data_IF_274610235618
#
_entry.id   IF_274610235618
#
_cell.length_a   1.000
_cell.length_b   1.000
_cell.length_c   1.000
_cell.angle_alpha   90.00
_cell.angle_beta   90.00
_cell.angle_gamma   90.00
#
_symmetry.space_group_name_H-M   'P 1'
#
loop_
_entity.id
_entity.type
_entity.pdbx_description
1 polymer ?
2 non-polymer ?
3 non-polymer ?
4 water ?
#
# COMPACT_ATOMS: atom_id res chain seq x y z
N UNK A 4 18.30 20.55 -9.66
CA UNK A 4 17.71 19.50 -8.79
C UNK A 4 18.28 18.10 -9.11
N UNK A 5 18.99 17.48 -8.13
CA UNK A 5 19.28 16.04 -8.28
C UNK A 5 17.97 15.25 -8.44
N UNK A 6 18.04 14.16 -9.21
CA UNK A 6 16.90 13.31 -9.56
C UNK A 6 16.83 12.03 -8.71
N UNK A 7 15.74 11.84 -7.97
CA UNK A 7 15.65 10.71 -7.06
C UNK A 7 14.71 9.68 -7.68
N UNK A 8 15.28 8.55 -8.09
CA UNK A 8 14.53 7.54 -8.83
C UNK A 8 14.16 6.37 -7.96
N UNK A 9 12.91 5.93 -8.08
CA UNK A 9 12.47 4.70 -7.45
C UNK A 9 12.18 3.68 -8.53
N UNK A 10 12.71 2.45 -8.41
CA UNK A 10 13.59 1.95 -7.34
C UNK A 10 15.02 2.41 -7.49
N UNK A 11 15.74 2.36 -6.37
CA UNK A 11 17.18 2.65 -6.33
C UNK A 11 17.79 1.78 -5.25
N UNK A 12 19.10 1.91 -5.07
CA UNK A 12 19.78 1.11 -4.04
C UNK A 12 19.24 1.49 -2.65
N UNK A 13 19.01 2.78 -2.40
CA UNK A 13 18.55 3.23 -1.06
C UNK A 13 17.03 3.24 -0.87
N UNK A 14 16.29 3.11 -1.97
CA UNK A 14 14.82 2.95 -1.92
C UNK A 14 14.50 1.74 -2.80
N UNK A 15 14.73 0.53 -2.28
CA UNK A 15 14.70 -0.63 -3.16
C UNK A 15 13.33 -1.03 -3.65
N UNK A 16 13.30 -1.81 -4.72
CA UNK A 16 12.03 -2.40 -5.21
C UNK A 16 11.40 -3.30 -4.12
N UNK A 17 10.10 -3.54 -4.25
CA UNK A 17 9.42 -4.42 -3.30
C UNK A 17 9.77 -5.89 -3.46
N UNK A 18 9.90 -6.53 -2.32
CA UNK A 18 10.10 -7.98 -2.26
C UNK A 18 9.02 -8.72 -3.03
N UNK A 19 9.43 -9.73 -3.81
CA UNK A 19 8.48 -10.61 -4.49
C UNK A 19 7.94 -11.67 -3.52
N UNK A 20 6.84 -12.31 -3.88
CA UNK A 20 6.32 -13.40 -3.06
C UNK A 20 5.51 -14.36 -3.93
N UNK A 21 5.33 -15.58 -3.44
CA UNK A 21 4.68 -16.66 -4.20
C UNK A 21 3.68 -17.36 -3.31
N UNK A 22 2.51 -17.68 -3.86
CA UNK A 22 1.47 -18.42 -3.17
C UNK A 22 1.01 -19.59 -4.03
N UNK A 23 1.01 -20.82 -3.46
CA UNK A 23 0.50 -21.92 -4.25
C UNK A 23 -1.03 -21.95 -4.12
N UNK A 24 -1.71 -22.32 -5.19
CA UNK A 24 -3.18 -22.40 -5.11
C UNK A 24 -3.65 -23.76 -5.60
N UNK A 25 -4.76 -24.26 -5.05
CA UNK A 25 -5.16 -25.58 -5.50
C UNK A 25 -5.87 -25.55 -6.85
N UNK A 26 -6.10 -26.74 -7.41
CA UNK A 26 -6.85 -26.93 -8.66
C UNK A 26 -8.19 -26.21 -8.68
N UNK A 27 -8.84 -26.17 -7.51
CA UNK A 27 -10.19 -25.61 -7.38
C UNK A 27 -10.21 -24.09 -7.46
N UNK A 28 -9.03 -23.46 -7.48
CA UNK A 28 -8.90 -22.01 -7.46
C UNK A 28 -8.20 -21.51 -8.71
N UNK A 29 -8.38 -20.23 -8.96
CA UNK A 29 -7.72 -19.62 -10.10
C UNK A 29 -7.35 -18.20 -9.76
N UNK A 30 -6.28 -17.71 -10.37
CA UNK A 30 -5.83 -16.35 -10.09
C UNK A 30 -6.86 -15.33 -10.61
N UNK A 31 -6.88 -14.19 -9.96
CA UNK A 31 -7.80 -13.12 -10.39
C UNK A 31 -7.03 -11.83 -10.58
N UNK A 32 -6.51 -11.63 -11.79
CA UNK A 32 -5.72 -10.44 -12.06
C UNK A 32 -6.53 -9.14 -12.07
N UNK A 33 -7.86 -9.23 -12.01
CA UNK A 33 -8.68 -8.01 -12.03
C UNK A 33 -9.00 -7.50 -10.64
N UNK A 34 -8.66 -8.28 -9.60
CA UNK A 34 -8.97 -7.86 -8.22
C UNK A 34 -8.38 -6.50 -7.89
N UNK A 35 -7.20 -6.22 -8.43
CA UNK A 35 -6.48 -5.00 -8.12
C UNK A 35 -5.41 -5.10 -7.05
N UNK A 36 -5.00 -6.33 -6.75
CA UNK A 36 -3.92 -6.60 -5.80
C UNK A 36 -2.80 -7.35 -6.51
N UNK A 37 -1.64 -7.35 -5.86
CA UNK A 37 -0.43 -7.96 -6.41
C UNK A 37 -0.55 -9.49 -6.51
N UNK A 38 -1.40 -10.08 -5.66
CA UNK A 38 -1.81 -11.46 -5.80
C UNK A 38 -3.29 -11.53 -5.46
N UNK A 39 -4.06 -12.34 -6.21
CA UNK A 39 -5.45 -12.62 -5.81
C UNK A 39 -5.83 -13.92 -6.44
N UNK A 40 -6.69 -14.65 -5.77
CA UNK A 40 -7.30 -15.85 -6.34
C UNK A 40 -8.68 -16.07 -5.76
N UNK A 41 -9.48 -16.85 -6.48
CA UNK A 41 -10.86 -17.10 -6.15
C UNK A 41 -11.18 -18.54 -6.56
N UNK A 42 -12.22 -19.14 -5.97
CA UNK A 42 -12.61 -20.48 -6.43
C UNK A 42 -13.12 -20.41 -7.85
N UNK A 43 -12.80 -21.42 -8.66
CA UNK A 43 -13.36 -21.38 -10.02
C UNK A 43 -14.86 -21.67 -10.00
N UNK A 44 -15.34 -22.27 -8.91
CA UNK A 44 -16.75 -22.59 -8.71
C UNK A 44 -17.19 -22.00 -7.38
N UNK A 45 -17.52 -20.69 -7.37
CA UNK A 45 -17.89 -20.05 -6.12
C UNK A 45 -19.30 -20.42 -5.64
N UNK A 46 -19.50 -20.42 -4.33
CA UNK A 46 -20.81 -20.66 -3.71
C UNK A 46 -21.77 -19.48 -3.85
N UNK A 47 -23.01 -19.65 -3.40
CA UNK A 47 -23.96 -18.53 -3.36
C UNK A 47 -23.56 -17.62 -2.20
N UNK A 48 -23.84 -16.32 -2.33
CA UNK A 48 -23.59 -15.36 -1.26
C UNK A 48 -22.18 -14.81 -1.27
N UNK A 49 -21.50 -14.86 -0.12
CA UNK A 49 -20.12 -14.34 -0.04
C UNK A 49 -19.16 -15.07 -0.97
N UNK A 50 -18.38 -14.31 -1.71
CA UNK A 50 -17.36 -14.93 -2.57
C UNK A 50 -16.01 -15.01 -1.84
N UNK A 51 -15.62 -16.25 -1.50
CA UNK A 51 -14.33 -16.40 -0.81
C UNK A 51 -13.20 -15.94 -1.69
N UNK A 52 -12.13 -15.44 -1.08
CA UNK A 52 -11.02 -14.99 -1.89
C UNK A 52 -9.77 -14.99 -1.05
N UNK A 53 -8.63 -14.93 -1.72
CA UNK A 53 -7.36 -14.67 -1.06
C UNK A 53 -6.65 -13.58 -1.82
N UNK A 54 -6.06 -12.65 -1.07
CA UNK A 54 -5.26 -11.60 -1.69
C UNK A 54 -3.91 -11.50 -1.02
N UNK A 55 -2.94 -11.00 -1.78
CA UNK A 55 -1.59 -10.75 -1.25
C UNK A 55 -1.12 -9.39 -1.67
N UNK A 56 -0.48 -8.68 -0.75
CA UNK A 56 0.00 -7.29 -0.97
C UNK A 56 1.31 -7.09 -0.25
N UNK A 57 2.29 -6.53 -0.97
CA UNK A 57 3.58 -6.21 -0.36
C UNK A 57 3.75 -4.69 -0.42
N UNK A 58 4.14 -4.09 0.70
CA UNK A 58 4.34 -2.65 0.75
C UNK A 58 5.60 -2.30 1.50
N UNK A 59 6.14 -1.13 1.21
CA UNK A 59 7.29 -0.56 1.92
C UNK A 59 6.76 0.10 3.17
N UNK A 60 7.48 -0.06 4.28
CA UNK A 60 7.07 0.56 5.54
C UNK A 60 8.29 0.89 6.37
N UNK A 61 8.09 1.63 7.45
CA UNK A 61 9.24 1.95 8.30
C UNK A 61 9.71 0.78 9.17
N UNK A 62 10.97 0.80 9.61
CA UNK A 62 11.44 -0.16 10.61
C UNK A 62 10.44 -0.23 11.77
N UNK A 63 10.12 -1.44 12.22
CA UNK A 63 9.16 -1.63 13.31
C UNK A 63 7.76 -1.83 12.81
N UNK A 64 7.58 -1.92 11.49
CA UNK A 64 6.23 -2.05 10.95
C UNK A 64 5.47 -3.28 11.37
N UNK A 65 6.13 -4.42 11.47
CA UNK A 65 5.42 -5.62 11.88
C UNK A 65 4.81 -5.44 13.28
N UNK A 66 5.58 -4.92 14.24
CA UNK A 66 4.99 -4.66 15.56
C UNK A 66 3.85 -3.65 15.49
N UNK A 67 4.04 -2.56 14.73
CA UNK A 67 2.95 -1.58 14.63
C UNK A 67 1.69 -2.16 14.03
N UNK A 68 1.83 -2.96 12.97
CA UNK A 68 0.64 -3.52 12.34
C UNK A 68 -0.05 -4.52 13.29
N UNK A 69 0.73 -5.25 14.09
CA UNK A 69 0.12 -6.13 15.09
C UNK A 69 -0.70 -5.33 16.08
N UNK A 70 -0.18 -4.19 16.55
CA UNK A 70 -0.99 -3.32 17.44
C UNK A 70 -2.27 -2.88 16.76
N UNK A 71 -2.16 -2.51 15.48
CA UNK A 71 -3.32 -2.07 14.74
C UNK A 71 -4.34 -3.19 14.61
N UNK A 72 -3.86 -4.44 14.42
CA UNK A 72 -4.77 -5.58 14.36
C UNK A 72 -5.46 -5.81 15.71
N UNK A 73 -4.70 -5.66 16.78
CA UNK A 73 -5.26 -5.74 18.15
C UNK A 73 -6.37 -4.70 18.31
N UNK A 74 -6.09 -3.46 17.91
CA UNK A 74 -7.01 -2.34 18.10
C UNK A 74 -8.25 -2.52 17.21
N UNK A 75 -8.04 -3.00 16.00
CA UNK A 75 -9.17 -3.27 15.12
C UNK A 75 -10.05 -4.36 15.73
N UNK A 76 -9.43 -5.36 16.36
CA UNK A 76 -10.17 -6.45 16.99
C UNK A 76 -11.21 -5.93 17.97
N UNK A 77 -10.81 -4.97 18.82
CA UNK A 77 -11.74 -4.40 19.81
C UNK A 77 -12.95 -3.72 19.16
N UNK A 78 -12.86 -3.42 17.85
CA UNK A 78 -13.94 -2.74 17.10
C UNK A 78 -14.61 -3.59 16.02
N UNK A 79 -14.35 -4.90 16.04
CA UNK A 79 -15.11 -5.86 15.21
C UNK A 79 -16.19 -6.53 16.07
N UNK A 80 -17.48 -6.43 15.66
CA UNK A 80 -18.51 -7.01 16.51
C UNK A 80 -18.41 -8.54 16.58
N UNK A 81 -18.70 -9.12 17.75
CA UNK A 81 -18.68 -10.57 17.96
C UNK A 81 -17.34 -11.18 17.53
N UNK A 82 -16.26 -10.43 17.75
CA UNK A 82 -14.91 -10.92 17.41
C UNK A 82 -14.64 -12.23 18.15
N UNK A 83 -14.22 -13.23 17.39
CA UNK A 83 -13.86 -14.54 17.92
C UNK A 83 -12.54 -14.97 17.30
N UNK A 84 -11.50 -15.05 18.11
CA UNK A 84 -10.16 -15.37 17.61
C UNK A 84 -9.88 -16.86 17.76
N UNK A 85 -9.45 -17.53 16.69
CA UNK A 85 -9.05 -18.94 16.80
C UNK A 85 -7.67 -19.00 17.44
N UNK A 86 -6.75 -18.18 16.92
CA UNK A 86 -5.40 -18.16 17.43
C UNK A 86 -4.55 -17.15 16.71
N UNK A 87 -3.44 -16.80 17.36
CA UNK A 87 -2.44 -15.95 16.79
C UNK A 87 -1.12 -16.60 17.05
N UNK A 88 -0.15 -16.40 16.17
CA UNK A 88 1.20 -16.98 16.36
C UNK A 88 2.28 -16.01 15.88
N UNK A 89 3.39 -16.04 16.60
CA UNK A 89 4.62 -15.45 16.14
C UNK A 89 5.42 -16.58 15.49
N UNK A 90 5.85 -16.37 14.26
CA UNK A 90 6.51 -17.45 13.55
C UNK A 90 7.52 -16.86 12.57
N UNK A 91 7.96 -17.68 11.63
CA UNK A 91 8.85 -17.21 10.56
C UNK A 91 8.31 -17.78 9.26
N UNK A 92 8.51 -17.03 8.17
CA UNK A 92 8.16 -17.52 6.85
C UNK A 92 9.41 -17.37 6.01
N UNK A 93 10.05 -18.48 5.63
CA UNK A 93 11.43 -18.40 5.11
C UNK A 93 12.45 -17.71 6.04
N UNK A 94 12.28 -17.90 7.34
CA UNK A 94 13.20 -17.34 8.31
C UNK A 94 12.98 -15.89 8.68
N UNK A 95 12.17 -15.22 7.86
CA UNK A 95 11.80 -13.82 8.08
C UNK A 95 10.73 -13.81 9.13
N UNK A 96 10.80 -12.86 10.05
CA UNK A 96 9.79 -12.72 11.11
C UNK A 96 8.38 -12.60 10.53
N UNK A 97 7.44 -13.30 11.15
CA UNK A 97 6.08 -13.31 10.69
C UNK A 97 5.09 -13.38 11.84
N UNK A 98 3.86 -13.04 11.49
CA UNK A 98 2.73 -13.09 12.41
C UNK A 98 1.56 -13.71 11.64
N UNK A 99 0.82 -14.56 12.33
CA UNK A 99 -0.32 -15.24 11.71
C UNK A 99 -1.49 -15.12 12.65
N UNK A 100 -2.68 -14.81 12.12
CA UNK A 100 -3.85 -14.70 12.99
C UNK A 100 -5.06 -15.19 12.23
N UNK A 101 -5.96 -15.85 12.98
CA UNK A 101 -7.20 -16.41 12.44
C UNK A 101 -8.32 -15.99 13.34
N UNK A 102 -9.38 -15.43 12.74
CA UNK A 102 -10.50 -14.92 13.53
C UNK A 102 -11.76 -14.87 12.69
N UNK A 103 -12.87 -14.59 13.36
CA UNK A 103 -14.12 -14.29 12.69
C UNK A 103 -14.80 -13.18 13.43
N UNK A 104 -15.71 -12.52 12.72
CA UNK A 104 -16.52 -11.49 13.35
C UNK A 104 -17.82 -11.35 12.58
N UNK A 105 -18.75 -10.60 13.17
CA UNK A 105 -20.06 -10.36 12.57
C UNK A 105 -20.07 -8.98 11.95
N UNK A 106 -20.38 -8.94 10.66
CA UNK A 106 -20.34 -7.70 9.87
C UNK A 106 -21.76 -7.18 9.64
N UNK A 107 -22.04 -6.02 10.21
CA UNK A 107 -23.35 -5.34 10.09
C UNK A 107 -24.51 -6.17 10.59
N UNK A 108 -24.21 -7.12 11.50
CA UNK A 108 -25.22 -8.02 12.04
C UNK A 108 -25.76 -8.96 10.98
N UNK A 109 -25.09 -8.99 9.83
CA UNK A 109 -25.70 -9.56 8.61
C UNK A 109 -24.99 -10.81 8.08
N UNK A 110 -23.67 -10.80 8.09
CA UNK A 110 -22.91 -11.97 7.70
C UNK A 110 -21.80 -12.13 8.70
N UNK A 111 -21.30 -13.36 8.82
CA UNK A 111 -20.11 -13.64 9.60
C UNK A 111 -18.94 -13.76 8.62
N UNK A 112 -17.90 -13.02 8.94
CA UNK A 112 -16.67 -12.97 8.11
C UNK A 112 -15.55 -13.66 8.86
N UNK A 113 -14.95 -14.65 8.20
CA UNK A 113 -13.79 -15.36 8.77
C UNK A 113 -12.54 -15.03 7.96
N UNK A 114 -11.49 -14.66 8.67
CA UNK A 114 -10.25 -14.28 7.96
C UNK A 114 -9.01 -14.91 8.56
N UNK A 115 -8.07 -15.19 7.66
CA UNK A 115 -6.78 -15.76 8.01
C UNK A 115 -5.73 -14.83 7.42
N UNK A 116 -4.87 -14.28 8.27
CA UNK A 116 -3.86 -13.30 7.84
C UNK A 116 -2.46 -13.79 8.19
N UNK A 117 -1.52 -13.66 7.25
CA UNK A 117 -0.08 -13.81 7.56
C UNK A 117 0.60 -12.52 7.17
N UNK A 118 1.41 -12.00 8.08
CA UNK A 118 2.27 -10.86 7.79
C UNK A 118 3.71 -11.31 7.85
N UNK A 119 4.54 -10.91 6.90
CA UNK A 119 5.98 -11.26 6.88
C UNK A 119 6.76 -9.97 6.74
N UNK A 120 7.78 -9.76 7.59
CA UNK A 120 8.60 -8.55 7.51
C UNK A 120 9.97 -8.85 6.96
N UNK A 121 10.26 -8.27 5.80
CA UNK A 121 11.60 -8.41 5.17
C UNK A 121 12.35 -7.11 5.38
N UNK A 122 13.50 -7.18 6.03
CA UNK A 122 14.21 -5.96 6.41
C UNK A 122 15.18 -5.51 5.34
N UNK A 123 15.15 -4.22 5.04
CA UNK A 123 16.13 -3.53 4.21
C UNK A 123 16.99 -2.70 5.19
N UNK A 124 18.03 -2.02 4.70
CA UNK A 124 18.91 -1.29 5.62
C UNK A 124 18.20 -0.20 6.42
N UNK A 125 17.26 0.48 5.78
CA UNK A 125 16.69 1.68 6.39
C UNK A 125 15.20 1.58 6.62
N UNK A 126 14.59 0.48 6.18
CA UNK A 126 13.13 0.30 6.16
C UNK A 126 12.81 -1.18 5.98
N UNK A 127 11.54 -1.50 5.77
CA UNK A 127 11.16 -2.88 5.62
C UNK A 127 10.10 -3.03 4.52
N UNK A 128 9.89 -4.28 4.11
CA UNK A 128 8.69 -4.65 3.37
C UNK A 128 7.81 -5.49 4.26
N UNK A 129 6.50 -5.25 4.21
CA UNK A 129 5.52 -6.16 4.84
C UNK A 129 4.74 -6.84 3.73
N UNK A 130 4.85 -8.18 3.70
CA UNK A 130 3.98 -9.02 2.89
C UNK A 130 2.75 -9.37 3.74
N UNK A 131 1.58 -9.08 3.21
CA UNK A 131 0.34 -9.47 3.89
C UNK A 131 -0.49 -10.34 2.98
N UNK A 132 -0.78 -11.56 3.47
CA UNK A 132 -1.63 -12.49 2.78
C UNK A 132 -2.93 -12.60 3.59
N UNK A 133 -4.07 -12.35 2.94
CA UNK A 133 -5.38 -12.37 3.64
C UNK A 133 -6.35 -13.28 2.91
N UNK A 134 -6.80 -14.34 3.57
CA UNK A 134 -7.85 -15.21 3.02
C UNK A 134 -9.15 -14.95 3.78
N UNK A 135 -10.26 -14.87 3.05
CA UNK A 135 -11.56 -14.49 3.62
C UNK A 135 -12.63 -15.40 3.12
N UNK A 136 -13.51 -15.85 4.02
CA UNK A 136 -14.72 -16.53 3.58
C UNK A 136 -15.82 -16.20 4.57
N UNK A 137 -17.05 -16.61 4.26
CA UNK A 137 -18.13 -16.49 5.24
C UNK A 137 -17.99 -17.53 6.33
N UNK A 138 -18.56 -17.21 7.50
CA UNK A 138 -18.50 -18.13 8.65
C UNK A 138 -19.03 -19.51 8.30
N UNK A 139 -20.12 -19.58 7.53
CA UNK A 139 -20.64 -20.90 7.15
C UNK A 139 -19.95 -21.51 5.92
N UNK A 140 -18.81 -20.93 5.55
CA UNK A 140 -17.99 -21.48 4.48
C UNK A 140 -16.67 -22.03 5.06
N UNK A 141 -16.42 -21.81 6.36
CA UNK A 141 -15.11 -22.25 6.89
C UNK A 141 -14.88 -23.75 6.76
N UNK A 142 -15.92 -24.56 6.95
CA UNK A 142 -15.71 -25.98 6.77
C UNK A 142 -15.27 -26.33 5.35
N UNK A 143 -15.68 -25.53 4.37
CA UNK A 143 -15.30 -25.77 2.97
C UNK A 143 -13.91 -25.29 2.61
N UNK A 144 -13.45 -24.24 3.30
CA UNK A 144 -12.24 -23.55 2.84
C UNK A 144 -11.07 -23.46 3.81
N UNK A 145 -11.28 -23.71 5.10
CA UNK A 145 -10.22 -23.36 6.07
C UNK A 145 -8.94 -24.18 5.89
N UNK A 146 -9.08 -25.47 5.61
CA UNK A 146 -7.90 -26.29 5.36
C UNK A 146 -7.14 -25.80 4.12
N UNK A 147 -7.88 -25.45 3.06
CA UNK A 147 -7.29 -24.92 1.81
C UNK A 147 -6.55 -23.60 2.09
N UNK A 148 -7.18 -22.70 2.85
CA UNK A 148 -6.54 -21.48 3.26
C UNK A 148 -5.25 -21.75 4.03
N UNK A 149 -5.32 -22.67 4.98
CA UNK A 149 -4.16 -23.00 5.80
C UNK A 149 -2.99 -23.47 4.92
N UNK A 150 -3.27 -24.30 3.92
CA UNK A 150 -2.20 -24.76 2.99
C UNK A 150 -1.59 -23.58 2.22
N UNK A 151 -2.42 -22.66 1.75
CA UNK A 151 -1.89 -21.53 0.98
C UNK A 151 -0.98 -20.67 1.85
N UNK A 152 -1.39 -20.40 3.09
CA UNK A 152 -0.57 -19.62 4.00
C UNK A 152 0.72 -20.37 4.39
N UNK A 153 0.59 -21.67 4.60
CA UNK A 153 1.73 -22.47 5.03
C UNK A 153 2.82 -22.48 3.98
N UNK A 154 2.44 -22.38 2.71
CA UNK A 154 3.45 -22.53 1.66
C UNK A 154 3.79 -21.21 0.95
N UNK A 155 3.32 -20.10 1.52
CA UNK A 155 3.76 -18.78 1.12
C UNK A 155 5.30 -18.71 1.19
N UNK A 156 5.88 -18.17 0.13
CA UNK A 156 7.34 -17.92 0.10
C UNK A 156 7.60 -16.49 -0.32
N UNK A 157 8.76 -15.99 0.09
CA UNK A 157 9.16 -14.64 -0.26
C UNK A 157 10.47 -14.64 -0.99
N UNK A 158 10.55 -13.72 -1.95
CA UNK A 158 11.67 -13.61 -2.86
C UNK A 158 12.26 -12.20 -2.80
N UNK A 159 13.14 -12.00 -1.83
CA UNK A 159 13.75 -10.68 -1.64
C UNK A 159 14.86 -10.29 -2.62
N UNK A 160 15.29 -11.21 -3.48
CA UNK A 160 16.33 -10.86 -4.45
C UNK A 160 15.74 -10.99 -5.86
N UNK A 161 14.41 -11.07 -5.91
CA UNK A 161 13.66 -11.24 -7.17
C UNK A 161 13.60 -12.67 -7.67
N UNK B 2 -2.41 -33.23 -4.83
CA UNK B 2 -1.69 -32.69 -3.64
C UNK B 2 -0.52 -31.74 -4.01
N UNK B 3 -0.11 -31.72 -5.28
CA UNK B 3 0.93 -30.78 -5.73
C UNK B 3 0.29 -29.49 -6.24
N UNK B 4 0.37 -28.42 -5.43
CA UNK B 4 -0.17 -27.11 -5.81
C UNK B 4 0.85 -26.37 -6.67
N UNK B 5 0.40 -25.80 -7.82
CA UNK B 5 1.21 -24.86 -8.57
C UNK B 5 1.34 -23.59 -7.72
N UNK B 6 2.28 -22.76 -8.12
CA UNK B 6 2.45 -21.48 -7.47
C UNK B 6 2.26 -20.27 -8.38
N UNK B 7 1.76 -19.25 -7.74
CA UNK B 7 1.50 -17.97 -8.42
C UNK B 7 2.53 -16.99 -7.84
N UNK B 8 3.41 -16.51 -8.71
CA UNK B 8 4.56 -15.70 -8.33
C UNK B 8 4.33 -14.23 -8.68
N UNK B 9 4.53 -13.32 -7.72
CA UNK B 9 4.54 -11.90 -7.96
C UNK B 9 5.98 -11.40 -7.91
N UNK B 10 6.42 -10.65 -8.92
CA UNK B 10 5.64 -10.18 -10.08
C UNK B 10 5.57 -11.21 -11.19
N UNK B 11 4.59 -11.01 -12.06
CA UNK B 11 4.41 -11.88 -13.26
C UNK B 11 3.73 -11.06 -14.33
N UNK B 12 3.59 -11.65 -15.52
CA UNK B 12 2.87 -10.97 -16.60
C UNK B 12 1.47 -10.58 -16.18
N UNK B 13 0.75 -11.48 -15.50
CA UNK B 13 -0.62 -11.17 -15.13
C UNK B 13 -0.73 -10.30 -13.88
N UNK B 14 0.31 -10.35 -13.04
CA UNK B 14 0.33 -9.51 -11.82
C UNK B 14 1.66 -8.74 -11.87
N UNK B 15 1.71 -7.68 -12.68
CA UNK B 15 3.02 -7.13 -12.98
C UNK B 15 3.67 -6.31 -11.89
N UNK B 16 4.99 -6.12 -12.01
CA UNK B 16 5.72 -5.24 -11.11
C UNK B 16 5.17 -3.81 -11.14
N UNK B 17 5.47 -3.06 -10.09
CA UNK B 17 5.03 -1.68 -10.03
C UNK B 17 5.87 -0.76 -10.91
N UNK B 18 5.18 0.20 -11.52
CA UNK B 18 5.79 1.29 -12.25
C UNK B 18 6.75 2.08 -11.38
N UNK B 19 7.90 2.44 -11.96
CA UNK B 19 8.85 3.32 -11.27
C UNK B 19 8.50 4.80 -11.43
N UNK B 20 9.11 5.63 -10.61
CA UNK B 20 8.91 7.08 -10.74
C UNK B 20 10.09 7.84 -10.19
N UNK B 21 10.24 9.07 -10.68
CA UNK B 21 11.39 9.91 -10.35
C UNK B 21 10.92 11.30 -9.96
N UNK B 22 11.55 11.85 -8.91
CA UNK B 22 11.23 13.20 -8.44
C UNK B 22 12.55 13.97 -8.28
N UNK B 23 12.68 15.15 -8.90
CA UNK B 23 13.89 15.91 -8.61
C UNK B 23 13.72 16.66 -7.28
N UNK B 24 14.81 16.86 -6.55
CA UNK B 24 14.74 17.62 -5.30
C UNK B 24 15.82 18.70 -5.27
N UNK B 25 15.57 19.83 -4.57
CA UNK B 25 16.56 20.89 -4.49
C UNK B 25 17.82 20.45 -3.79
N UNK B 26 18.94 21.12 -4.07
CA UNK B 26 20.18 20.69 -3.42
C UNK B 26 20.17 20.95 -1.91
N UNK B 27 19.23 21.78 -1.45
CA UNK B 27 18.99 22.03 -0.04
C UNK B 27 18.09 20.98 0.65
N UNK B 28 17.63 19.98 -0.12
CA UNK B 28 16.91 18.82 0.40
C UNK B 28 17.73 17.55 0.29
N UNK B 29 17.32 16.53 1.04
CA UNK B 29 18.00 15.24 0.98
C UNK B 29 16.99 14.12 1.03
N UNK B 30 17.26 13.01 0.33
CA UNK B 30 16.38 11.85 0.43
C UNK B 30 16.37 11.30 1.85
N UNK B 31 15.23 10.72 2.24
CA UNK B 31 15.15 10.10 3.56
C UNK B 31 14.69 8.65 3.45
N UNK B 32 15.64 7.71 3.35
CA UNK B 32 15.31 6.33 3.16
C UNK B 32 14.70 5.67 4.41
N UNK B 33 14.73 6.38 5.56
CA UNK B 33 14.15 5.86 6.79
C UNK B 33 12.68 6.19 7.01
N UNK B 34 12.14 7.11 6.20
CA UNK B 34 10.75 7.49 6.35
C UNK B 34 9.87 6.25 6.37
N UNK B 35 10.13 5.34 5.43
CA UNK B 35 9.33 4.13 5.24
C UNK B 35 8.48 4.12 3.97
N UNK B 36 8.77 5.05 3.05
CA UNK B 36 8.07 5.08 1.77
C UNK B 36 9.04 4.87 0.61
N UNK B 37 8.47 4.58 -0.56
CA UNK B 37 9.28 4.32 -1.76
C UNK B 37 10.09 5.53 -2.23
N UNK B 38 9.60 6.72 -1.88
CA UNK B 38 10.35 7.95 -2.05
C UNK B 38 10.05 8.84 -0.86
N UNK B 39 11.08 9.50 -0.34
CA UNK B 39 10.88 10.54 0.66
C UNK B 39 12.04 11.48 0.64
N UNK B 40 11.75 12.75 0.91
CA UNK B 40 12.81 13.74 1.06
C UNK B 40 12.39 14.79 2.05
N UNK B 41 13.38 15.48 2.62
CA UNK B 41 13.14 16.54 3.62
C UNK B 41 14.25 17.59 3.48
N UNK B 42 14.01 18.81 3.97
CA UNK B 42 15.07 19.83 3.90
C UNK B 42 16.24 19.47 4.76
N UNK B 43 17.43 19.92 4.38
CA UNK B 43 18.59 19.80 5.27
C UNK B 43 18.40 20.63 6.53
N UNK B 44 17.86 21.83 6.36
CA UNK B 44 17.62 22.74 7.49
C UNK B 44 16.16 23.20 7.50
N UNK B 45 15.31 22.52 8.29
CA UNK B 45 13.90 22.84 8.25
C UNK B 45 13.51 24.03 9.13
N UNK B 46 12.33 24.62 8.90
CA UNK B 46 11.77 25.56 9.84
C UNK B 46 11.55 24.80 11.15
N UNK B 47 11.33 25.55 12.21
CA UNK B 47 10.97 24.94 13.46
C UNK B 47 9.54 24.42 13.41
N UNK B 48 9.26 23.50 14.34
CA UNK B 48 7.98 22.85 14.47
C UNK B 48 7.84 21.77 13.42
N UNK B 49 6.90 21.95 12.52
CA UNK B 49 6.69 20.96 11.48
C UNK B 49 7.83 20.90 10.47
N UNK B 50 8.32 19.68 10.16
CA UNK B 50 9.32 19.43 9.14
C UNK B 50 8.63 19.20 7.79
N UNK B 51 8.78 20.14 6.84
CA UNK B 51 8.25 19.92 5.50
C UNK B 51 8.83 18.64 4.91
N UNK B 52 8.03 17.98 4.09
CA UNK B 52 8.52 16.73 3.52
C UNK B 52 7.75 16.41 2.28
N UNK B 53 8.34 15.55 1.46
CA UNK B 53 7.62 15.03 0.31
C UNK B 53 7.76 13.53 0.35
N UNK B 54 6.68 12.83 0.01
CA UNK B 54 6.72 11.37 -0.08
C UNK B 54 6.08 10.91 -1.38
N UNK B 55 6.53 9.76 -1.85
CA UNK B 55 6.02 9.16 -3.07
C UNK B 55 5.74 7.69 -2.82
N UNK B 56 4.60 7.22 -3.31
CA UNK B 56 4.22 5.82 -3.17
C UNK B 56 3.69 5.39 -4.52
N UNK B 57 3.87 4.13 -4.84
CA UNK B 57 3.22 3.53 -6.00
C UNK B 57 2.60 2.24 -5.52
N UNK B 58 1.34 2.04 -5.88
CA UNK B 58 0.59 0.85 -5.41
C UNK B 58 -0.20 0.25 -6.57
N UNK B 59 -0.46 -1.07 -6.49
CA UNK B 59 -1.38 -1.72 -7.40
C UNK B 59 -2.82 -1.49 -6.96
N UNK B 60 -3.72 -1.25 -7.91
CA UNK B 60 -5.14 -1.01 -7.61
C UNK B 60 -5.99 -1.52 -8.75
N UNK B 61 -7.30 -1.57 -8.56
CA UNK B 61 -8.17 -2.02 -9.63
C UNK B 61 -8.38 -0.95 -10.70
N UNK B 62 -8.74 -1.40 -11.89
CA UNK B 62 -9.25 -0.49 -12.94
C UNK B 62 -10.23 0.53 -12.35
N UNK B 63 -10.03 1.79 -12.70
CA UNK B 63 -10.88 2.86 -12.16
C UNK B 63 -10.39 3.48 -10.85
N UNK B 64 -9.19 3.12 -10.42
CA UNK B 64 -8.72 3.55 -9.10
C UNK B 64 -8.53 5.05 -8.93
N UNK B 65 -8.10 5.72 -10.00
CA UNK B 65 -7.91 7.17 -9.89
C UNK B 65 -9.25 7.86 -9.60
N UNK B 66 -10.27 7.48 -10.34
CA UNK B 66 -11.61 8.03 -10.12
C UNK B 66 -12.06 7.73 -8.69
N UNK B 67 -11.90 6.50 -8.26
CA UNK B 67 -12.26 6.12 -6.90
C UNK B 67 -11.51 6.94 -5.85
N UNK B 68 -10.21 7.14 -6.06
CA UNK B 68 -9.45 7.91 -5.10
C UNK B 68 -9.90 9.36 -5.04
N UNK B 69 -10.30 9.90 -6.20
CA UNK B 69 -10.83 11.28 -6.23
C UNK B 69 -12.09 11.37 -5.37
N UNK B 70 -12.97 10.37 -5.47
CA UNK B 70 -14.18 10.30 -4.63
C UNK B 70 -13.81 10.20 -3.15
N UNK B 71 -12.82 9.37 -2.83
CA UNK B 71 -12.42 9.15 -1.44
C UNK B 71 -11.74 10.39 -0.83
N UNK B 72 -11.04 11.16 -1.66
CA UNK B 72 -10.44 12.42 -1.23
C UNK B 72 -11.53 13.47 -0.96
N UNK B 73 -12.54 13.52 -1.83
CA UNK B 73 -13.69 14.42 -1.65
C UNK B 73 -14.41 14.15 -0.34
N UNK B 74 -14.58 12.87 0.00
CA UNK B 74 -15.25 12.51 1.25
C UNK B 74 -14.39 12.85 2.47
N UNK B 75 -13.09 12.54 2.37
CA UNK B 75 -12.12 12.84 3.43
C UNK B 75 -12.14 14.34 3.74
N UNK B 76 -12.35 15.17 2.70
CA UNK B 76 -12.42 16.63 2.78
C UNK B 76 -13.58 17.19 3.61
N UNK B 77 -14.83 16.86 3.22
CA UNK B 77 -16.08 17.33 3.90
C UNK B 77 -15.97 17.08 5.38
N UNK B 78 -14.91 16.40 5.76
CA UNK B 78 -14.61 16.12 7.16
C UNK B 78 -13.48 16.91 7.83
N UNK B 79 -12.35 17.09 7.15
CA UNK B 79 -11.14 17.76 7.68
C UNK B 79 -11.43 19.16 8.24
N UNK B 80 -11.03 19.46 9.50
CA UNK B 80 -11.39 20.78 10.05
C UNK B 80 -10.81 21.94 9.29
N UNK B 81 -11.64 22.94 9.05
CA UNK B 81 -11.23 24.20 8.38
C UNK B 81 -10.62 23.89 7.01
N UNK B 82 -11.16 22.86 6.35
CA UNK B 82 -10.70 22.50 5.02
C UNK B 82 -10.74 23.70 4.07
N UNK B 83 -9.64 23.91 3.36
CA UNK B 83 -9.48 25.05 2.45
C UNK B 83 -8.80 24.50 1.22
N UNK B 84 -9.42 24.69 0.06
CA UNK B 84 -8.89 24.09 -1.16
C UNK B 84 -8.34 25.14 -2.09
N UNK B 85 -7.06 25.02 -2.47
CA UNK B 85 -6.51 25.96 -3.46
C UNK B 85 -7.03 25.68 -4.87
N UNK B 86 -7.12 24.40 -5.21
CA UNK B 86 -7.58 24.05 -6.55
C UNK B 86 -7.43 22.55 -6.71
N UNK B 87 -8.12 22.05 -7.71
CA UNK B 87 -8.07 20.65 -8.12
C UNK B 87 -8.24 20.61 -9.61
N UNK B 88 -7.68 19.59 -10.25
CA UNK B 88 -7.91 19.41 -11.67
C UNK B 88 -7.46 18.04 -12.11
N UNK B 89 -8.13 17.51 -13.14
CA UNK B 89 -7.55 16.42 -13.92
C UNK B 89 -6.35 16.96 -14.71
N UNK B 90 -5.42 16.09 -14.99
CA UNK B 90 -4.19 16.47 -15.69
C UNK B 90 -3.60 15.19 -16.28
N UNK B 91 -2.40 15.30 -16.85
CA UNK B 91 -1.67 14.13 -17.30
C UNK B 91 -0.21 14.31 -16.89
N UNK B 92 0.48 13.19 -16.66
CA UNK B 92 1.90 13.17 -16.31
C UNK B 92 2.53 12.16 -17.22
N UNK B 93 3.43 12.62 -18.08
CA UNK B 93 4.07 11.74 -19.08
C UNK B 93 3.03 10.98 -19.90
N UNK B 94 1.92 11.68 -20.17
CA UNK B 94 0.87 11.14 -21.01
C UNK B 94 -0.17 10.34 -20.25
N UNK B 95 0.11 10.02 -18.99
CA UNK B 95 -0.82 9.18 -18.23
C UNK B 95 -1.88 9.97 -17.51
N UNK B 96 -3.10 9.41 -17.39
CA UNK B 96 -4.15 10.12 -16.64
C UNK B 96 -3.68 10.46 -15.24
N UNK B 97 -4.04 11.65 -14.76
CA UNK B 97 -3.55 12.16 -13.50
C UNK B 97 -4.53 13.12 -12.84
N UNK B 98 -4.25 13.46 -11.59
CA UNK B 98 -5.11 14.36 -10.82
C UNK B 98 -4.23 15.13 -9.87
N UNK B 99 -4.54 16.40 -9.67
CA UNK B 99 -3.73 17.25 -8.79
C UNK B 99 -4.67 17.99 -7.85
N UNK B 100 -4.32 18.08 -6.57
CA UNK B 100 -5.13 18.85 -5.62
C UNK B 100 -4.21 19.49 -4.59
N UNK B 101 -4.57 20.70 -4.16
CA UNK B 101 -3.85 21.42 -3.13
C UNK B 101 -4.84 21.91 -2.11
N UNK B 102 -4.56 21.67 -0.84
CA UNK B 102 -5.53 22.02 0.22
C UNK B 102 -4.79 22.22 1.53
N UNK B 103 -5.52 22.67 2.52
CA UNK B 103 -5.01 22.82 3.86
C UNK B 103 -6.15 22.51 4.81
N UNK B 104 -5.77 22.20 6.04
CA UNK B 104 -6.75 21.94 7.08
C UNK B 104 -6.10 22.17 8.44
N UNK B 105 -6.94 22.21 9.48
CA UNK B 105 -6.46 22.44 10.82
C UNK B 105 -6.28 21.12 11.55
N UNK B 106 -5.07 20.88 12.04
CA UNK B 106 -4.69 19.64 12.72
C UNK B 106 -4.58 19.87 14.23
N UNK B 107 -5.33 19.07 15.00
CA UNK B 107 -5.25 19.14 16.46
C UNK B 107 -5.61 20.51 17.02
N UNK B 108 -6.30 21.34 16.22
CA UNK B 108 -6.57 22.74 16.59
C UNK B 108 -5.36 23.62 16.86
N UNK B 109 -4.16 23.15 16.46
CA UNK B 109 -2.91 23.83 16.83
C UNK B 109 -1.99 24.18 15.67
N UNK B 110 -2.16 23.47 14.56
CA UNK B 110 -1.31 23.70 13.41
C UNK B 110 -2.13 23.55 12.14
N UNK B 111 -1.87 24.41 11.15
CA UNK B 111 -2.49 24.23 9.84
C UNK B 111 -1.53 23.38 9.00
N UNK B 112 -2.06 22.35 8.32
CA UNK B 112 -1.25 21.46 7.48
C UNK B 112 -1.68 21.72 6.04
N UNK B 113 -0.71 22.05 5.19
CA UNK B 113 -0.94 22.33 3.76
C UNK B 113 -0.34 21.19 2.93
N UNK B 114 -1.14 20.64 2.03
CA UNK B 114 -0.70 19.47 1.28
C UNK B 114 -0.91 19.66 -0.21
N UNK B 115 0.01 19.14 -0.98
CA UNK B 115 -0.05 19.17 -2.43
C UNK B 115 0.08 17.73 -2.92
N UNK B 116 -0.91 17.26 -3.68
CA UNK B 116 -1.00 15.85 -4.08
C UNK B 116 -1.07 15.78 -5.57
N UNK B 117 -0.23 14.95 -6.18
CA UNK B 117 -0.41 14.53 -7.59
C UNK B 117 -0.58 13.01 -7.63
N UNK B 118 -1.62 12.54 -8.30
CA UNK B 118 -1.91 11.11 -8.53
C UNK B 118 -1.74 10.82 -9.99
N UNK B 119 -1.10 9.70 -10.30
CA UNK B 119 -0.94 9.29 -11.71
C UNK B 119 -1.40 7.85 -11.82
N UNK B 120 -2.25 7.55 -12.81
CA UNK B 120 -2.73 6.19 -13.03
C UNK B 120 -2.09 5.59 -14.29
N UNK B 121 -1.30 4.54 -14.12
CA UNK B 121 -0.68 3.79 -15.21
C UNK B 121 -1.43 2.47 -15.35
N UNK B 122 -1.99 2.20 -16.54
CA UNK B 122 -2.80 1.03 -16.76
C UNK B 122 -1.97 -0.19 -17.13
N UNK B 123 -2.35 -1.30 -16.53
CA UNK B 123 -1.92 -2.64 -16.91
C UNK B 123 -3.12 -3.32 -17.56
N UNK B 124 -2.92 -4.54 -18.08
CA UNK B 124 -4.04 -5.14 -18.83
C UNK B 124 -5.30 -5.36 -18.01
N UNK B 125 -5.17 -5.64 -16.71
CA UNK B 125 -6.32 -6.00 -15.90
C UNK B 125 -6.48 -5.17 -14.65
N UNK B 126 -5.54 -4.24 -14.43
CA UNK B 126 -5.49 -3.47 -13.20
C UNK B 126 -4.68 -2.22 -13.47
N UNK B 127 -4.33 -1.46 -12.44
CA UNK B 127 -3.56 -0.22 -12.62
C UNK B 127 -2.53 -0.06 -11.53
N UNK B 128 -1.60 0.86 -11.75
CA UNK B 128 -0.79 1.43 -10.68
C UNK B 128 -1.24 2.85 -10.42
N UNK B 129 -1.27 3.24 -9.14
CA UNK B 129 -1.44 4.64 -8.73
C UNK B 129 -0.16 5.11 -8.12
N UNK B 130 0.44 6.14 -8.71
CA UNK B 130 1.59 6.86 -8.15
C UNK B 130 1.08 8.10 -7.42
N UNK B 131 1.34 8.17 -6.12
CA UNK B 131 0.85 9.32 -5.33
C UNK B 131 2.06 10.06 -4.76
N UNK B 132 2.16 11.32 -5.13
CA UNK B 132 3.20 12.21 -4.62
C UNK B 132 2.54 13.21 -3.70
N UNK B 133 2.99 13.28 -2.45
CA UNK B 133 2.37 14.19 -1.45
C UNK B 133 3.45 15.05 -0.81
N UNK B 134 3.37 16.36 -1.01
CA UNK B 134 4.24 17.29 -0.29
C UNK B 134 3.42 17.96 0.81
N UNK B 135 4.02 18.14 1.98
CA UNK B 135 3.32 18.70 3.13
C UNK B 135 4.22 19.72 3.83
N UNK B 136 3.63 20.86 4.21
CA UNK B 136 4.29 21.79 5.15
C UNK B 136 3.24 22.40 6.06
N UNK B 137 3.64 23.20 7.04
CA UNK B 137 2.67 23.90 7.87
C UNK B 137 2.17 25.15 7.14
N UNK B 138 1.02 25.63 7.57
CA UNK B 138 0.42 26.85 6.99
C UNK B 138 1.33 28.06 6.98
N UNK B 139 2.07 28.28 8.06
CA UNK B 139 3.02 29.39 8.11
C UNK B 139 4.33 29.14 7.39
N UNK B 140 4.42 28.00 6.70
CA UNK B 140 5.61 27.64 5.92
C UNK B 140 5.40 27.69 4.41
N UNK B 141 4.16 27.96 3.98
CA UNK B 141 3.87 27.91 2.55
C UNK B 141 4.63 28.98 1.75
N UNK B 142 4.85 30.17 2.32
CA UNK B 142 5.62 31.17 1.56
C UNK B 142 7.03 30.69 1.22
N UNK B 143 7.64 29.95 2.14
CA UNK B 143 8.98 29.45 1.95
C UNK B 143 9.06 28.16 1.13
N UNK B 144 7.95 27.42 1.06
CA UNK B 144 8.02 26.08 0.48
C UNK B 144 7.13 25.76 -0.71
N UNK B 145 6.08 26.55 -0.94
CA UNK B 145 5.11 26.14 -1.97
C UNK B 145 5.68 26.10 -3.40
N UNK B 146 6.52 27.08 -3.76
CA UNK B 146 7.14 27.05 -5.08
C UNK B 146 8.06 25.85 -5.22
N UNK B 147 8.76 25.48 -4.16
CA UNK B 147 9.66 24.33 -4.18
C UNK B 147 8.82 23.08 -4.41
N UNK B 148 7.69 23.01 -3.70
CA UNK B 148 6.74 21.91 -3.90
C UNK B 148 6.24 21.85 -5.34
N UNK B 149 5.86 23.00 -5.90
CA UNK B 149 5.38 23.07 -7.26
C UNK B 149 6.42 22.49 -8.21
N UNK B 150 7.69 22.88 -8.04
CA UNK B 150 8.73 22.39 -8.94
C UNK B 150 8.89 20.87 -8.87
N UNK B 151 8.84 20.30 -7.68
CA UNK B 151 8.93 18.85 -7.55
C UNK B 151 7.76 18.16 -8.21
N UNK B 152 6.54 18.67 -7.99
CA UNK B 152 5.38 18.07 -8.64
C UNK B 152 5.36 18.27 -10.14
N UNK B 153 5.83 19.44 -10.61
CA UNK B 153 5.94 19.70 -12.05
C UNK B 153 6.93 18.78 -12.74
N UNK B 154 7.96 18.33 -12.03
CA UNK B 154 8.99 17.56 -12.68
C UNK B 154 8.95 16.06 -12.34
N UNK B 155 7.89 15.63 -11.64
CA UNK B 155 7.64 14.18 -11.48
C UNK B 155 7.62 13.51 -12.84
N UNK B 156 8.32 12.38 -12.98
CA UNK B 156 8.25 11.56 -14.19
C UNK B 156 7.97 10.13 -13.80
N UNK B 157 7.48 9.39 -14.79
CA UNK B 157 7.02 8.02 -14.64
C UNK B 157 7.86 7.11 -15.51
N UNK B 158 8.22 5.94 -14.96
CA UNK B 158 8.99 4.95 -15.72
C UNK B 158 8.21 3.66 -15.81
N UNK B 159 7.31 3.55 -16.80
CA UNK B 159 6.60 2.31 -17.03
C UNK B 159 7.53 1.25 -17.56
N UNK B 160 7.09 0.01 -17.40
CA UNK B 160 7.76 -1.14 -18.00
C UNK B 160 6.72 -1.94 -18.78
N UNK B 161 6.99 -2.09 -20.08
CA UNK B 161 6.08 -2.67 -21.07
C UNK B 161 4.83 -3.33 -20.53
X LIG C 1 5.87 -10.58 20.76
X LIG D 1 14.74 -17.36 1.01
X LIG E 1 4.74 -22.13 10.42
X LIG E 1 3.56 -21.65 11.07
X LIG E 1 5.72 -21.01 10.12
X LIG E 1 5.54 -20.45 8.81
#
# INVERSE_FOLDING_TARGET
SNAMPSIRYPSTEFPALTGFTVPIPETWQPDPTMGTQFAARPHTPPQGFTPNIIGTVRRAATGALHNQRTELDQRATQLPDYAERGRTETTVDGFPAYHIEYAYRHHGTITIAQMITLVEVSHPHAVDIIQLTATCAGDQTADYWDTFRLMHADLTVQPHG
SNAMPSIRYPSTEFPALTGFTVPIPETWQPDPTMGTQFAARPHTPPQGFTPNIIGTVRRAATGALHNQRTELDQRATQLPDYAERGRTETTVDGFPAYHIEYAYRHHGTITIAQMITLVEVSHPHAVDIIQLTATCAGDQTADYWDTFRLMHADLTVQPHG
MG MG
MG MG
EDO C1 O1 C2 O2
#
